data_IF_480344519352
#
_entry.id   IF_480344519352
#
_cell.length_a   1.000
_cell.length_b   1.000
_cell.length_c   1.000
_cell.angle_alpha   90.00
_cell.angle_beta   90.00
_cell.angle_gamma   90.00
#
_symmetry.space_group_name_H-M   'P 1'
#
loop_
_entity.id
_entity.type
_entity.pdbx_description
1 polymer ?
#
# COMPACT_ATOMS: atom_id res chain seq x y z
N UNK A 1 9.03 -2.44 -13.59
CA UNK A 1 8.52 -1.51 -12.90
C UNK A 1 9.92 -1.59 -12.00
N UNK A 2 10.87 -0.96 -11.49
CA UNK A 2 11.85 -1.11 -10.57
C UNK A 2 11.16 -0.53 -9.12
N UNK A 3 11.20 -1.68 -8.02
CA UNK A 3 10.93 -1.33 -6.49
C UNK A 3 11.98 -1.41 -5.97
N UNK A 4 11.64 -0.17 -5.13
CA UNK A 4 13.04 0.19 -3.95
C UNK A 4 12.50 0.62 -2.84
N UNK A 5 12.84 -0.86 -1.42
CA UNK A 5 12.08 -0.85 -0.16
C UNK A 5 13.22 -0.24 0.71
N UNK A 6 12.74 0.69 0.87
CA UNK A 6 13.99 1.30 1.55
C UNK A 6 13.78 2.11 3.14
N UNK A 7 14.34 2.74 3.82
CA UNK A 7 14.09 3.05 5.43
C UNK A 7 15.56 4.16 5.66
N UNK A 8 14.89 5.02 6.31
CA UNK A 8 16.23 5.78 6.81
C UNK A 8 16.71 5.81 8.50
N UNK A 9 15.55 5.00 9.26
CA UNK A 9 16.15 4.94 10.74
C UNK A 9 15.71 3.37 11.41
N UNK A 10 14.73 2.46 10.35
CA UNK A 10 13.84 1.69 10.57
C UNK A 10 14.73 0.28 10.07
N UNK A 11 15.25 -1.04 10.93
CA UNK A 11 15.58 -2.34 10.54
C UNK A 11 14.53 -3.20 10.12
N UNK A 12 14.24 -3.49 8.89
CA UNK A 12 13.02 -4.18 8.25
C UNK A 12 13.12 -5.60 7.42
N UNK A 13 12.66 -6.00 7.59
CA UNK A 13 12.98 -7.52 6.25
C UNK A 13 11.79 -6.80 5.08
N UNK A 14 12.86 -5.90 4.33
CA UNK A 14 11.88 -5.14 3.21
C UNK A 14 11.90 -6.72 2.15
N UNK A 15 12.49 -8.02 2.43
CA UNK A 15 11.87 -9.22 1.44
C UNK A 15 10.60 -9.37 2.00
N UNK A 16 10.48 -9.82 2.82
CA UNK A 16 9.07 -9.82 3.17
C UNK A 16 7.94 -9.02 2.80
N UNK A 17 8.08 -8.30 2.43
CA UNK A 17 7.00 -6.94 2.04
C UNK A 17 7.21 -6.93 0.04
N UNK A 18 7.53 -7.57 -0.54
CA UNK A 18 7.52 -8.15 -2.42
C UNK A 18 6.64 -8.35 -2.61
N UNK A 19 5.92 -9.72 -1.81
CA UNK A 19 4.83 -9.77 -2.52
C UNK A 19 3.56 -8.64 -2.20
N UNK A 20 3.53 -7.80 -1.39
CA UNK A 20 2.36 -7.00 -0.68
C UNK A 20 2.85 -5.94 -2.73
N UNK A 21 3.97 -5.51 -2.03
CA UNK A 21 4.29 -4.81 -3.02
C UNK A 21 3.55 -4.83 -4.77
N UNK A 22 4.20 -6.56 -5.11
CA UNK A 22 3.90 -7.16 -6.56
C UNK A 22 2.72 -6.91 -6.51
N UNK A 23 1.12 -7.63 -5.33
CA UNK A 23 0.05 -7.25 -5.75
C UNK A 23 -0.48 -6.12 -5.83
N UNK A 24 0.46 -5.10 -5.16
CA UNK A 24 -0.52 -3.94 -5.79
C UNK A 24 0.27 -3.13 -6.74
N UNK A 25 1.17 -3.70 -7.45
CA UNK A 25 1.61 -2.86 -8.67
C UNK A 25 0.57 -3.96 -9.76
N UNK A 26 0.76 -4.80 -9.48
CA UNK A 26 -0.33 -5.41 -10.65
C UNK A 26 -2.30 -4.71 -10.49
N UNK A 27 -1.86 -4.77 -10.14
CA UNK A 27 -3.34 -4.03 -9.26
C UNK A 27 -3.88 -2.41 -9.87
N UNK A 28 -2.60 -1.92 -10.27
CA UNK A 28 -2.16 -0.09 -10.51
C UNK A 28 -1.88 -0.60 -11.35
N UNK A 29 -0.97 -1.33 -12.65
CA UNK A 29 -0.47 -1.20 -13.75
C UNK A 29 -0.26 -3.09 -13.82
N UNK A 30 -1.32 -3.38 -14.38
CA UNK A 30 -1.52 -5.24 -14.64
C UNK A 30 -0.35 -5.38 -15.69
N UNK A 31 0.35 -4.56 -16.66
CA UNK A 31 1.00 -5.08 -17.54
C UNK A 31 2.74 -5.16 -17.13
N UNK A 32 3.37 -4.74 -15.90
CA UNK A 32 4.39 -4.57 -15.30
C UNK A 32 4.47 -5.58 -14.55
N UNK A 33 5.74 -6.04 -14.47
CA UNK A 33 6.79 -7.17 -13.74
C UNK A 33 7.54 -6.25 -13.10
N UNK A 34 7.92 -6.93 -11.72
CA UNK A 34 8.98 -6.58 -10.75
C UNK A 34 9.79 -6.66 -11.15
N UNK A 35 10.67 -5.73 -10.76
CA UNK A 35 12.45 -5.36 -11.05
C UNK A 35 13.07 -5.08 -9.13
N UNK A 36 13.91 -5.61 -9.20
CA UNK A 36 14.62 -5.21 -7.78
C UNK A 36 16.10 -5.17 -7.85
N UNK A 37 16.57 -3.47 -8.05
CA UNK A 37 17.58 -3.29 -8.21
C UNK A 37 18.67 -3.41 -7.28
N UNK A 38 19.64 -4.10 -7.49
CA UNK A 38 20.59 -3.92 -6.42
C UNK A 38 21.41 -2.98 -5.91
N UNK A 39 21.30 -1.85 -6.12
CA UNK A 39 21.87 -0.90 -6.36
C UNK A 39 20.60 0.52 -5.26
N UNK A 40 21.35 1.25 -4.56
CA UNK A 40 20.15 2.25 -4.18
C UNK A 40 19.75 2.87 -4.73
N UNK A 41 18.45 3.67 -4.32
CA UNK A 41 17.68 5.02 -5.45
C UNK A 41 19.09 5.42 -5.74
N UNK A 42 18.81 6.33 -7.24
CA UNK A 42 19.42 7.19 -7.58
C UNK A 42 19.48 8.66 -6.69
N UNK A 43 20.19 9.29 -6.62
CA UNK A 43 19.70 10.67 -5.92
C UNK A 43 19.19 11.77 -6.93
N UNK A 44 19.83 11.76 -8.62
CA UNK A 44 18.64 11.76 -8.99
C UNK A 44 17.69 11.10 -9.92
N UNK A 45 16.17 11.44 -9.26
CA UNK A 45 15.14 10.95 -9.59
C UNK A 45 14.31 11.46 -11.06
N UNK A 46 15.19 12.39 -11.27
CA UNK A 46 14.67 12.99 -12.99
C UNK A 46 14.49 11.83 -13.75
N UNK A 47 15.73 10.70 -14.22
CA UNK A 47 15.51 10.69 -14.94
C UNK A 47 14.65 9.06 -14.98
N UNK A 48 14.24 8.49 -13.79
CA UNK A 48 13.47 7.42 -13.42
C UNK A 48 11.95 7.50 -14.29
N UNK A 49 11.57 6.65 -15.00
CA UNK A 49 10.02 6.69 -15.46
C UNK A 49 9.65 5.16 -15.53
N UNK A 50 9.85 4.64 -14.70
CA UNK A 50 8.97 3.15 -14.31
C UNK A 50 9.38 2.57 -12.81
N UNK A 51 9.41 3.56 -11.96
CA UNK A 51 9.82 2.84 -10.56
C UNK A 51 9.15 3.35 -9.61
N UNK A 52 9.24 2.22 -8.67
CA UNK A 52 9.02 3.15 -7.16
C UNK A 52 9.62 2.73 -5.85
N UNK A 53 9.80 3.84 -5.01
CA UNK A 53 10.40 3.93 -3.69
C UNK A 53 9.66 4.02 -2.58
N UNK A 54 9.91 2.91 -1.60
CA UNK A 54 8.93 3.07 -0.47
C UNK A 54 10.01 3.56 0.63
N UNK A 55 9.58 4.48 1.30
CA UNK A 55 10.43 4.95 2.68
C UNK A 55 9.76 4.79 3.48
N UNK A 56 10.24 4.08 4.57
CA UNK A 56 9.33 3.74 5.76
C UNK A 56 10.28 4.62 7.14
N UNK A 57 10.03 5.83 7.73
CA UNK A 57 10.44 6.80 8.64
C UNK A 57 9.51 6.88 10.15
N UNK A 58 10.29 6.51 11.03
CA UNK A 58 9.98 6.39 12.48
C UNK A 58 10.28 7.80 13.06
N UNK A 59 9.28 8.66 13.56
CA UNK A 59 9.10 9.64 14.38
C UNK A 59 8.52 9.31 15.36
N UNK A 60 8.91 10.35 16.51
CA UNK A 60 8.98 9.71 18.05
C UNK A 60 7.26 9.05 18.19
N UNK A 61 6.48 10.32 17.73
CA UNK A 61 4.52 9.97 17.79
C UNK A 61 4.13 9.18 16.99
N UNK A 62 4.70 9.96 15.63
CA UNK A 62 4.36 8.87 13.96
C UNK A 62 5.27 8.37 13.27
N UNK A 63 4.49 7.42 12.68
CA UNK A 63 6.09 6.98 11.94
C UNK A 63 5.00 6.90 10.00
N UNK A 64 5.98 7.25 8.97
CA UNK A 64 5.28 7.33 8.18
C UNK A 64 5.98 5.94 6.75
N UNK A 65 5.07 6.22 6.19
CA UNK A 65 4.88 4.94 4.69
C UNK A 65 5.29 6.15 3.73
N UNK A 66 6.09 6.22 3.20
CA UNK A 66 5.32 6.94 1.51
C UNK A 66 6.01 6.33 0.57
N UNK A 67 5.43 6.62 -0.65
CA UNK A 67 5.97 5.45 -1.48
C UNK A 67 5.97 6.52 -2.59
N UNK A 68 6.83 6.64 -3.38
CA UNK A 68 7.32 7.59 -4.60
C UNK A 68 6.93 7.48 -5.89
N UNK A 69 5.79 7.20 -6.81
CA UNK A 69 5.92 6.74 -8.00
C UNK A 69 6.13 7.21 -9.27
N UNK A 70 7.22 6.63 -10.24
CA UNK A 70 7.34 7.25 -11.27
C UNK A 70 6.95 6.75 -12.37
N UNK A 71 6.19 7.37 -13.37
CA UNK A 71 5.50 6.91 -14.60
C UNK A 71 5.91 7.69 -15.65
N UNK A 72 5.94 7.31 -17.14
CA UNK A 72 6.32 8.35 -17.76
C UNK A 72 5.61 10.02 -18.01
N UNK A 73 4.05 9.45 -17.31
CA UNK A 73 3.55 10.89 -17.35
C UNK A 73 3.06 11.50 -16.21
N UNK A 74 4.41 11.51 -15.27
CA UNK A 74 4.86 12.15 -14.22
C UNK A 74 5.23 11.53 -12.84
N UNK A 75 4.85 11.71 -11.93
CA UNK A 75 5.19 10.78 -10.25
C UNK A 75 4.07 11.89 -9.81
N UNK A 76 3.88 10.76 -8.43
CA UNK A 76 2.98 10.90 -7.35
C UNK A 76 3.76 10.42 -6.06
N UNK A 77 3.37 11.15 -4.91
CA UNK A 77 3.71 10.81 -4.05
C UNK A 77 2.91 10.17 -2.43
N UNK A 78 2.44 9.06 -2.21
CA UNK A 78 1.30 8.99 -1.35
C UNK A 78 2.15 8.47 -0.05
N UNK A 79 1.64 9.11 0.70
CA UNK A 79 2.01 8.84 2.50
C UNK A 79 0.63 8.70 3.12
N UNK A 80 1.22 7.37 3.98
CA UNK A 80 0.04 6.97 4.93
C UNK A 80 1.07 7.03 6.28
N UNK A 81 0.50 7.74 7.36
CA UNK A 81 0.93 8.08 8.62
C UNK A 81 0.45 6.84 9.93
N UNK A 82 0.53 6.56 10.64
CA UNK A 82 0.55 5.43 11.54
C UNK A 82 1.16 5.95 13.13
N UNK A 83 0.48 5.81 14.42
CA UNK A 83 1.49 5.77 15.70
C UNK A 83 3.02 4.70 15.70
N UNK A 84 3.73 5.52 15.58
CA UNK A 84 5.31 4.94 15.84
C UNK A 84 4.80 3.38 17.40
N UNK A 85 4.06 3.79 18.27
CA UNK A 85 4.12 2.56 18.80
C UNK A 85 3.51 1.37 18.30
N UNK A 86 2.67 1.35 17.30
CA UNK A 86 2.87 0.18 16.68
C UNK A 86 3.61 -0.86 15.80
N UNK A 87 4.96 -0.16 15.85
CA UNK A 87 6.04 -1.16 15.71
C UNK A 87 6.66 -1.54 16.84
N UNK A 88 6.45 -1.49 18.24
CA UNK A 88 6.20 -1.96 18.94
C UNK A 88 5.32 -3.37 19.24
N UNK A 89 4.28 -3.56 19.08
CA UNK A 89 2.84 -4.75 19.31
C UNK A 89 3.75 -5.89 19.06
N UNK A 90 4.74 -6.41 18.62
CA UNK A 90 5.00 -7.62 18.43
C UNK A 90 5.51 -8.41 16.78
N UNK A 91 5.98 -8.69 16.38
CA UNK A 91 6.56 -9.03 14.73
C UNK A 91 5.18 -9.70 13.96
N UNK A 92 4.17 -10.20 14.11
CA UNK A 92 3.26 -10.03 13.61
C UNK A 92 2.22 -9.07 13.86
N UNK A 93 1.66 -8.18 14.80
CA UNK A 93 0.95 -6.97 14.74
C UNK A 93 2.24 -6.12 13.68
N UNK A 94 3.51 -5.87 13.85
CA UNK A 94 3.91 -5.17 12.88
C UNK A 94 4.04 -5.24 11.15
N UNK A 95 4.36 -6.15 11.26
CA UNK A 95 3.95 -7.55 9.44
C UNK A 95 2.63 -6.58 8.71
N UNK A 96 1.62 -7.18 9.36
CA UNK A 96 0.53 -6.17 9.21
C UNK A 96 0.25 -4.44 8.99
N UNK A 97 0.68 -4.06 9.80
CA UNK A 97 0.58 -2.64 10.23
C UNK A 97 1.16 -2.01 8.86
N UNK A 98 2.92 -2.64 8.40
CA UNK A 98 3.54 -2.12 7.43
C UNK A 98 3.28 -2.53 5.73
N UNK A 99 2.70 -3.91 5.97
CA UNK A 99 1.69 -4.72 4.74
C UNK A 99 0.92 -3.33 4.17
N UNK A 100 0.25 -2.96 5.08
CA UNK A 100 -1.06 -2.02 5.04
C UNK A 100 -0.57 -0.92 4.42
N UNK A 101 0.04 -0.43 5.34
CA UNK A 101 0.81 0.85 4.96
C UNK A 101 1.44 0.85 3.63
N UNK A 102 2.73 -0.20 3.17
CA UNK A 102 3.10 0.02 1.96
C UNK A 102 1.47 -0.16 1.16
N UNK A 103 0.91 -0.87 1.08
CA UNK A 103 -0.43 -1.28 0.12
C UNK A 103 -1.20 0.45 -0.25
N UNK A 104 -1.65 0.89 0.71
CA UNK A 104 -2.20 1.87 0.78
C UNK A 104 -1.61 3.28 0.55
N UNK A 105 -0.26 3.45 0.59
CA UNK A 105 0.83 4.21 -0.11
C UNK A 105 1.11 4.34 -1.48
N UNK A 106 1.33 2.92 -1.94
CA UNK A 106 1.59 3.14 -3.11
C UNK A 106 -0.07 3.36 -3.93
N UNK A 107 -0.75 2.53 -3.37
CA UNK A 107 -2.22 2.61 -3.92
C UNK A 107 -2.53 4.48 -4.20
N UNK A 108 -2.39 5.06 -3.25
CA UNK A 108 -2.66 6.37 -3.34
C UNK A 108 -1.66 7.26 -4.38
N UNK A 109 -0.39 7.10 -4.21
CA UNK A 109 0.17 7.55 -5.57
C UNK A 109 -0.29 7.12 -6.87
N UNK A 110 -0.40 5.63 -6.99
CA UNK A 110 -0.55 4.94 -7.80
C UNK A 110 -2.13 5.52 -8.69
N UNK A 111 -2.94 5.72 -7.95
CA UNK A 111 -4.42 5.83 -8.29
C UNK A 111 -4.53 7.40 -8.65
N UNK A 112 -3.71 8.24 -8.29
CA UNK A 112 -3.73 9.81 -8.05
C UNK A 112 -2.82 9.88 -9.76
N UNK A 113 -2.11 8.97 -10.17
CA UNK A 113 -1.43 8.85 -12.10
C UNK A 113 -2.25 8.33 -12.58
N UNK A 114 -3.01 7.31 -12.48
CA UNK A 114 -4.07 7.02 -13.47
C UNK A 114 -5.28 7.68 -13.56
N UNK A 115 -5.53 9.05 -12.35
CA UNK A 115 -6.58 9.45 -12.36
C UNK A 115 -8.20 8.96 -12.16
N UNK A 116 -7.76 8.12 -11.57
CA UNK A 116 -9.15 7.36 -10.68
C UNK A 116 -8.88 6.40 -9.66
N UNK A 117 -10.04 6.11 -8.82
CA UNK A 117 -9.76 5.26 -7.96
C UNK A 117 -10.34 3.83 -8.89
N UNK A 118 -9.71 2.60 -8.02
CA UNK A 118 -9.60 1.07 -7.99
C UNK A 118 -11.41 0.91 -7.37
N UNK A 119 -11.96 -0.11 -7.84
CA UNK A 119 -13.02 -0.96 -7.08
C UNK A 119 -13.17 -1.43 -5.90
N UNK A 120 -11.55 -1.30 -5.43
CA UNK A 120 -11.44 -2.14 -3.86
C UNK A 120 -10.72 -1.13 -3.34
N UNK A 121 -10.20 -0.44 -3.13
CA UNK A 121 -8.90 0.96 -3.14
C UNK A 121 -7.71 -0.03 -3.31
N UNK A 122 -7.42 0.08 -1.39
CA UNK A 122 -6.12 -0.49 -1.78
C UNK A 122 -6.02 -2.17 -1.36
N UNK A 123 -7.31 -2.60 -1.54
CA UNK A 123 -7.89 -3.88 -0.74
C UNK A 123 -7.27 -5.10 -1.94
N UNK A 124 -5.94 -5.92 -1.44
CA UNK A 124 -5.34 -7.11 -2.23
C UNK A 124 -5.06 -7.91 -1.87
N UNK A 125 -5.36 -8.97 -2.65
CA UNK A 125 -5.13 -10.20 -1.79
C UNK A 125 -5.81 -10.85 -1.10
N UNK A 126 -7.33 -10.15 -0.62
CA UNK A 126 -8.78 -10.62 0.13
C UNK A 126 -9.41 -10.92 -1.41
N UNK A 127 -10.67 -11.69 -1.13
CA UNK A 127 -11.65 -11.77 -1.63
C UNK A 127 -12.71 -10.68 -1.10
N UNK A 128 -13.23 -9.66 -1.78
CA UNK A 128 -13.95 -8.78 -0.87
C UNK A 128 -15.42 -9.55 -0.99
N UNK A 129 -15.82 -10.65 -1.91
CA UNK A 129 -17.18 -11.20 -1.89
C UNK A 129 -17.67 -11.79 -0.34
N UNK A 130 -16.40 -12.60 0.41
CA UNK A 130 -16.22 -12.98 1.50
C UNK A 130 -17.07 -11.65 2.74
N UNK A 131 -16.61 -10.90 2.89
CA UNK A 131 -17.47 -10.07 3.66
C UNK A 131 -18.98 -9.71 3.52
N UNK A 132 -19.73 -9.39 2.35
CA UNK A 132 -21.16 -9.80 2.45
C UNK A 132 -21.50 -10.97 2.53
N UNK A 133 -20.66 -12.20 1.90
CA UNK A 133 -21.50 -13.55 2.20
C UNK A 133 -21.13 -13.75 3.90
N UNK A 134 -20.17 -13.25 4.30
CA UNK A 134 -20.41 -13.92 5.87
C UNK A 134 -21.34 -12.79 6.60
N UNK A 135 -21.66 -11.69 6.37
CA UNK A 135 -22.85 -10.89 6.81
C UNK A 135 -24.60 -11.68 6.45
N UNK A 136 -24.28 -11.97 5.53
CA UNK A 136 -25.62 -12.48 4.74
C UNK A 136 -25.89 -13.81 5.72
N UNK A 137 -24.93 -14.89 5.82
CA UNK A 137 -24.84 -15.65 6.34
C UNK A 137 -25.32 -15.82 7.81
N UNK A 138 -25.25 -15.02 8.26
CA UNK A 138 -24.92 -14.12 10.13
C UNK A 138 -26.46 -13.75 10.19
N UNK A 139 -26.89 -13.61 9.33
CA UNK A 139 -28.61 -13.43 9.10
C UNK A 139 -28.94 -11.56 8.96
N UNK A 140 -27.83 -10.90 8.27
CA UNK A 140 -27.45 -9.62 8.07
C UNK A 140 -28.65 -9.60 6.28
N UNK A 141 -29.59 -8.58 6.32
CA UNK A 141 -30.40 -8.14 4.97
C UNK A 141 -29.17 -7.81 3.79
N UNK A 142 -29.76 -7.88 2.25
CA UNK A 142 -28.53 -7.55 1.47
C UNK A 142 -27.76 -6.05 1.51
N UNK A 143 -28.95 -5.32 1.82
CA UNK A 143 -28.63 -3.68 2.04
C UNK A 143 -27.45 -3.52 3.38
N UNK A 144 -27.28 -4.13 4.57
CA UNK A 144 -26.60 -4.47 5.72
C UNK A 144 -24.98 -5.12 5.51
N UNK A 145 -24.94 -6.35 4.59
CA UNK A 145 -24.13 -6.86 3.63
C UNK A 145 -22.88 -5.54 3.32
N UNK A 146 -24.19 -4.84 1.88
CA UNK A 146 -23.61 -3.73 1.34
C UNK A 146 -22.82 -2.94 2.09
N UNK A 147 -23.49 -2.30 3.59
CA UNK A 147 -22.59 -1.02 4.45
C UNK A 147 -21.92 -1.64 4.99
N UNK A 148 -21.51 -2.98 5.24
CA UNK A 148 -20.86 -3.32 5.67
C UNK A 148 -18.90 -3.40 4.93
N UNK A 149 -19.91 -3.84 3.86
CA UNK A 149 -18.36 -4.02 2.86
C UNK A 149 -17.76 -2.52 2.44
N UNK A 150 -18.83 -1.39 2.22
CA UNK A 150 -18.24 -0.36 2.11
C UNK A 150 -17.21 0.38 3.10
N UNK A 151 -18.15 0.10 4.67
CA UNK A 151 -17.71 0.63 5.30
C UNK A 151 -15.81 0.04 5.65
N UNK A 152 -15.57 -1.29 5.45
CA UNK A 152 -14.58 -1.85 5.82
C UNK A 152 -13.76 -1.33 4.28
N UNK A 153 -14.26 -1.30 3.03
CA UNK A 153 -13.20 -0.39 2.09
C UNK A 153 -12.84 0.99 2.27
N UNK A 154 -13.72 1.87 2.88
CA UNK A 154 -13.43 2.92 3.78
C UNK A 154 -12.09 3.26 4.24
N UNK A 155 -12.48 2.42 5.34
CA UNK A 155 -11.74 2.24 6.72
C UNK A 155 -10.02 2.01 6.34
N UNK A 156 -10.35 1.03 4.88
CA UNK A 156 -8.71 0.33 4.19
C UNK A 156 -8.15 1.53 3.20
N UNK A 157 -9.03 2.50 2.95
CA UNK A 157 -8.81 3.40 2.19
C UNK A 157 -8.48 4.74 2.61
N UNK A 158 -8.10 5.01 3.53
CA UNK A 158 -8.50 6.83 4.23
C UNK A 158 -7.66 8.13 3.50
N UNK A 159 -8.06 8.99 3.56
CA UNK A 159 -8.16 10.03 2.49
C UNK A 159 -7.01 10.89 3.38
N UNK A 160 -6.64 11.74 2.53
CA UNK A 160 -5.58 12.66 2.53
C UNK A 160 -5.64 13.84 2.41
#
# INVERSE_FOLDING_TARGET
>A
MKLWLTSDNVDWDAERYHYSAEQMMLTLFPGERPEYPGSPPPQSLAQEKNAVIFTLHRGAKMTNMSALVFRETGWRNGVVRFPSEKLDEGPEAVYHTLQRALKQAFYHAGSALLGRDLPWGSLTGVRPTKLPTRALLAGATPAQARKELEQFIEQRTPYY
#
